data_IF_283424127244
#
_entry.id   IF_283424127244
#
_cell.length_a   1.000
_cell.length_b   1.000
_cell.length_c   1.000
_cell.angle_alpha   90.00
_cell.angle_beta   90.00
_cell.angle_gamma   90.00
#
_symmetry.space_group_name_H-M   'P 1'
#
loop_
_entity.id
_entity.type
_entity.pdbx_description
1 polymer ?
#
# COMPACT_ATOMS: atom_id res chain seq x y z
N UNK A 1 -19.16 26.72 18.11
CA UNK A 1 -18.62 24.85 17.78
C UNK A 1 -18.59 24.08 16.77
N UNK A 2 -19.90 23.57 16.17
CA UNK A 2 -20.12 23.33 14.94
C UNK A 2 -19.25 23.79 13.56
N UNK A 3 -19.63 25.50 13.40
CA UNK A 3 -19.14 26.22 12.62
C UNK A 3 -17.64 26.11 12.68
N UNK A 4 -17.12 26.23 13.81
CA UNK A 4 -15.44 26.13 14.16
C UNK A 4 -15.00 24.97 13.49
N UNK A 5 -15.78 23.44 13.93
CA UNK A 5 -15.61 22.45 13.30
C UNK A 5 -15.42 22.29 11.70
N UNK A 6 -16.55 22.85 11.31
CA UNK A 6 -16.94 22.76 9.94
C UNK A 6 -15.06 23.69 8.95
N UNK A 7 -15.04 24.67 9.77
CA UNK A 7 -13.68 25.43 9.51
C UNK A 7 -12.31 24.57 9.21
N UNK A 8 -12.18 24.24 10.39
CA UNK A 8 -11.54 22.78 10.62
C UNK A 8 -11.10 21.93 9.85
N UNK A 9 -12.40 21.11 9.18
CA UNK A 9 -12.46 20.26 8.53
C UNK A 9 -11.58 21.03 7.08
N UNK A 10 -11.38 21.85 7.05
CA UNK A 10 -10.98 22.12 5.22
C UNK A 10 -9.40 22.82 5.39
N UNK A 11 -9.31 22.90 6.99
CA UNK A 11 -7.72 23.30 7.10
C UNK A 11 -6.88 22.63 7.72
N UNK A 12 -7.17 21.24 8.41
CA UNK A 12 -6.62 19.97 9.01
C UNK A 12 -6.10 18.73 7.95
N UNK A 13 -5.34 18.14 8.01
CA UNK A 13 -4.54 16.64 7.07
C UNK A 13 -4.78 16.06 8.32
N UNK A 14 -4.48 14.83 8.43
CA UNK A 14 -4.17 13.35 8.26
C UNK A 14 -4.87 13.23 9.96
N UNK A 15 -4.89 13.14 11.21
CA UNK A 15 -5.29 12.81 12.45
C UNK A 15 -6.25 14.16 12.51
N UNK A 16 -5.64 15.19 12.20
CA UNK A 16 -6.44 16.11 13.00
C UNK A 16 -8.07 16.37 12.13
N UNK A 17 -7.74 16.09 10.61
CA UNK A 17 -8.92 15.63 9.95
C UNK A 17 -9.88 14.80 9.95
N UNK A 18 -9.41 13.69 10.64
CA UNK A 18 -10.18 12.27 10.82
C UNK A 18 -10.74 12.70 12.42
N UNK A 19 -9.96 13.34 13.43
CA UNK A 19 -10.84 13.64 14.83
C UNK A 19 -12.05 14.54 14.55
N UNK A 20 -11.54 15.62 13.61
CA UNK A 20 -12.42 16.69 13.03
C UNK A 20 -14.35 16.33 12.31
N UNK A 21 -13.91 15.13 11.68
CA UNK A 21 -15.09 14.39 10.73
C UNK A 21 -15.57 14.01 11.92
N UNK A 22 -15.31 12.91 12.79
CA UNK A 22 -15.76 12.43 13.98
C UNK A 22 -16.67 13.15 15.06
N UNK A 23 -16.15 14.44 14.83
CA UNK A 23 -16.56 15.66 15.72
C UNK A 23 -17.64 16.50 15.14
N UNK A 24 -18.12 16.42 13.90
CA UNK A 24 -18.69 17.44 13.01
C UNK A 24 -20.14 16.46 12.91
N UNK A 25 -21.08 17.46 12.79
CA UNK A 25 -22.26 17.29 12.35
C UNK A 25 -22.87 16.99 11.16
N UNK A 26 -22.80 16.53 10.02
CA UNK A 26 -23.37 16.28 8.80
C UNK A 26 -24.86 16.50 8.16
N UNK A 27 -25.77 17.29 8.76
CA UNK A 27 -27.31 17.24 9.24
C UNK A 27 -27.55 18.14 7.94
N UNK A 28 -26.65 18.94 6.85
CA UNK A 28 -27.72 19.51 5.29
C UNK A 28 -26.40 18.72 4.26
N UNK A 29 -27.69 18.90 3.53
CA UNK A 29 -27.46 18.03 1.77
C UNK A 29 -25.63 18.52 1.66
N UNK A 30 -25.38 19.52 1.93
CA UNK A 30 -23.82 20.44 1.30
C UNK A 30 -23.07 19.60 2.04
N UNK A 31 -23.07 19.61 3.38
CA UNK A 31 -22.07 18.90 4.16
C UNK A 31 -22.63 17.42 3.95
N UNK A 32 -23.10 16.85 3.50
CA UNK A 32 -23.31 15.17 3.23
C UNK A 32 -22.78 15.32 2.26
N UNK A 33 -23.07 16.01 0.78
CA UNK A 33 -22.32 15.77 -0.12
C UNK A 33 -20.58 15.97 0.13
N UNK A 34 -20.28 16.99 0.44
CA UNK A 34 -18.87 17.25 0.78
C UNK A 34 -18.40 15.95 1.41
N UNK A 35 -18.76 15.69 2.68
CA UNK A 35 -18.12 14.35 3.44
C UNK A 35 -17.93 13.01 2.64
N UNK A 36 -19.38 13.02 1.41
CA UNK A 36 -18.61 11.97 0.75
C UNK A 36 -17.52 12.25 -0.44
N UNK A 37 -17.66 13.61 -0.88
CA UNK A 37 -16.07 14.06 -2.03
C UNK A 37 -14.99 14.26 -1.32
N UNK A 38 -15.20 14.43 -0.25
CA UNK A 38 -13.71 14.85 0.63
C UNK A 38 -13.62 14.14 1.39
N UNK A 39 -14.32 13.33 2.78
CA UNK A 39 -13.75 12.58 3.56
C UNK A 39 -12.85 11.68 3.60
N UNK A 40 -12.95 10.96 2.38
CA UNK A 40 -12.12 10.11 2.13
C UNK A 40 -10.63 10.33 2.00
N UNK A 41 -10.36 11.70 1.53
CA UNK A 41 -8.90 12.23 1.54
C UNK A 41 -8.23 12.21 2.34
N UNK A 42 -7.75 11.36 2.96
CA UNK A 42 -6.66 11.58 4.54
C UNK A 42 -5.77 10.66 4.07
N UNK A 43 -4.38 11.76 4.47
CA UNK A 43 -3.17 11.24 4.34
C UNK A 43 -2.71 10.35 5.94
N UNK A 44 -3.64 9.20 5.97
CA UNK A 44 -3.79 8.18 6.97
C UNK A 44 -4.41 7.33 6.23
N UNK A 45 -4.49 5.61 6.69
CA UNK A 45 -5.11 4.49 6.78
C UNK A 45 -5.78 4.90 8.05
N UNK A 46 -7.33 5.24 8.13
CA UNK A 46 -8.15 4.75 9.27
C UNK A 46 -9.86 4.19 8.56
N UNK A 47 -9.31 2.58 8.50
CA UNK A 47 -11.02 2.49 7.50
C UNK A 47 -11.92 2.19 8.62
N UNK A 48 -11.93 2.89 10.05
CA UNK A 48 -13.03 2.47 10.70
C UNK A 48 -13.84 4.32 10.15
N UNK A 49 -13.44 5.25 9.65
CA UNK A 49 -14.03 6.15 9.47
C UNK A 49 -15.01 6.24 7.97
N UNK A 50 -15.31 4.97 7.53
CA UNK A 50 -15.90 4.66 6.57
C UNK A 50 -17.23 4.55 7.08
N UNK A 51 -17.64 4.13 8.16
CA UNK A 51 -19.23 3.94 8.66
C UNK A 51 -19.68 5.33 9.20
N UNK A 52 -18.97 6.16 9.77
CA UNK A 52 -19.47 7.59 9.93
C UNK A 52 -19.54 7.95 7.91
N UNK A 53 -19.20 7.99 7.25
CA UNK A 53 -19.34 8.39 6.14
C UNK A 53 -20.76 7.83 5.31
N UNK A 54 -20.55 6.98 5.62
CA UNK A 54 -21.60 6.36 4.94
C UNK A 54 -23.19 6.68 6.01
N UNK A 55 -22.89 6.36 7.09
CA UNK A 55 -24.23 6.74 7.70
C UNK A 55 -24.53 8.20 7.68
N UNK A 56 -23.76 8.91 8.07
CA UNK A 56 -23.94 10.41 8.19
C UNK A 56 -23.61 11.38 6.77
N UNK A 57 -22.96 10.79 5.88
CA UNK A 57 -22.95 11.30 4.24
C UNK A 57 -24.58 10.99 3.06
N UNK A 58 -25.41 9.75 4.02
CA UNK A 58 -26.20 9.32 3.64
C UNK A 58 -25.79 8.80 2.35
N UNK A 59 -24.72 8.17 1.98
CA UNK A 59 -24.32 7.31 0.95
C UNK A 59 -25.36 6.86 0.21
N UNK A 60 -26.13 5.79 1.11
CA UNK A 60 -27.11 5.52 -0.07
C UNK A 60 -28.60 6.27 -0.97
N UNK A 61 -28.70 7.22 -0.26
CA UNK A 61 -29.44 8.13 -0.74
C UNK A 61 -28.58 8.82 -1.93
N UNK A 62 -26.86 9.21 -1.94
CA UNK A 62 -26.59 9.58 -2.89
C UNK A 62 -26.18 8.85 -3.86
N UNK A 63 -26.04 7.73 -3.82
CA UNK A 63 -25.89 6.20 -5.01
C UNK A 63 -27.54 6.04 -5.70
N UNK A 64 -28.73 6.79 -5.02
CA UNK A 64 -30.14 6.13 -5.69
C UNK A 64 -30.48 7.10 -6.81
N UNK A 65 -29.59 8.29 -6.85
CA UNK A 65 -29.75 9.29 -7.90
C UNK A 65 -29.53 8.48 -9.79
N UNK A 66 -30.20 8.70 -10.16
CA UNK A 66 -30.14 8.45 -11.46
C UNK A 66 -28.93 8.54 -12.29
N UNK A 67 -27.70 9.53 -11.82
CA UNK A 67 -26.72 9.87 -12.51
C UNK A 67 -26.01 10.90 -10.93
N UNK A 68 -24.83 10.47 -11.37
CA UNK A 68 -23.90 11.24 -9.77
C UNK A 68 -22.98 11.51 -11.06
N UNK A 69 -22.13 12.93 -10.04
CA UNK A 69 -20.87 13.45 -10.43
C UNK A 69 -19.42 12.67 -10.40
N UNK A 70 -18.59 12.52 -11.28
CA UNK A 70 -17.14 12.00 -11.00
C UNK A 70 -16.93 11.92 -9.40
N UNK A 71 -16.60 13.46 -8.67
CA UNK A 71 -16.23 13.17 -7.44
C UNK A 71 -17.60 13.00 -6.53
N UNK A 72 -18.28 12.33 -6.63
CA UNK A 72 -19.34 11.96 -5.85
C UNK A 72 -18.70 10.21 -6.25
N UNK A 73 -19.11 9.65 -7.16
CA UNK A 73 -18.44 8.68 -7.70
C UNK A 73 -17.29 7.98 -7.32
N UNK A 74 -15.96 8.73 -7.37
CA UNK A 74 -14.74 8.89 -6.41
C UNK A 74 -14.84 8.88 -5.25
N UNK A 75 -15.38 9.39 -4.00
CA UNK A 75 -15.58 9.34 -3.01
C UNK A 75 -16.44 8.17 -2.63
N UNK A 76 -17.46 7.70 -3.12
CA UNK A 76 -18.36 6.18 -2.73
C UNK A 76 -17.57 5.43 -2.90
N UNK A 77 -16.82 5.13 -4.16
CA UNK A 77 -15.86 4.07 -4.26
C UNK A 77 -14.72 3.76 -3.60
N UNK A 78 -14.89 4.84 -2.61
CA UNK A 78 -12.75 5.15 -1.71
C UNK A 78 -13.56 4.79 -0.48
N UNK A 79 -14.68 5.27 0.04
CA UNK A 79 -15.75 5.16 1.31
C UNK A 79 -15.72 3.46 1.18
N UNK A 80 -16.39 2.65 0.06
CA UNK A 80 -16.68 1.29 0.00
C UNK A 80 -15.39 0.92 0.19
N UNK A 81 -14.39 1.19 -0.52
CA UNK A 81 -12.92 0.24 0.18
C UNK A 81 -12.53 0.28 1.29
N UNK A 82 -12.44 1.31 1.48
CA UNK A 82 -11.93 1.66 2.86
C UNK A 82 -13.14 0.73 3.72
N UNK A 83 -14.62 0.55 3.84
CA UNK A 83 -15.12 -0.38 4.54
C UNK A 83 -14.83 -2.00 4.85
N UNK A 84 -14.77 -2.34 3.37
CA UNK A 84 -14.24 -3.83 3.10
C UNK A 84 -12.69 -4.47 3.68
N UNK A 85 -11.94 -2.81 3.80
CA UNK A 85 -10.93 -3.21 4.49
C UNK A 85 -11.06 -3.07 6.22
N UNK A 86 -11.84 -2.13 6.85
CA UNK A 86 -12.15 -2.62 8.00
C UNK A 86 -12.84 -4.03 8.41
N UNK A 87 -13.71 -4.31 7.12
CA UNK A 87 -14.06 -5.83 7.03
C UNK A 87 -12.91 -6.88 7.44
N UNK A 88 -11.75 -6.97 6.49
CA UNK A 88 -11.09 -7.72 6.21
C UNK A 88 -9.94 -7.66 7.55
N UNK A 89 -10.07 -6.38 7.98
CA UNK A 89 -8.77 -5.99 8.89
C UNK A 89 -8.97 -6.43 10.23
N UNK A 90 -10.69 -6.59 10.65
CA UNK A 90 -10.80 -6.36 11.93
C UNK A 90 -12.10 -8.18 12.16
N UNK A 91 -12.02 -8.50 12.99
CA UNK A 91 -13.06 -9.36 13.60
C UNK A 91 -14.07 -9.12 13.42
N UNK A 92 -15.57 -9.85 13.26
CA UNK A 92 -16.81 -9.16 13.57
C UNK A 92 -17.12 -8.31 14.99
N UNK A 93 -16.72 -9.12 15.82
CA UNK A 93 -17.12 -9.19 17.32
C UNK A 93 -16.46 -7.54 17.60
N UNK A 94 -15.57 -6.83 17.20
CA UNK A 94 -14.69 -5.63 17.56
C UNK A 94 -15.42 -4.64 16.53
N UNK A 95 -15.80 -4.98 15.64
CA UNK A 95 -16.75 -4.19 14.62
C UNK A 95 -17.90 -3.57 15.29
N UNK A 96 -18.70 -4.78 15.85
CA UNK A 96 -19.97 -4.68 16.70
C UNK A 96 -19.82 -3.61 17.76
N UNK A 97 -19.52 -3.84 18.62
CA UNK A 97 -19.01 -3.24 19.89
C UNK A 97 -18.31 -1.98 19.79
N UNK A 98 -17.44 -1.49 18.76
CA UNK A 98 -16.86 -0.13 18.35
C UNK A 98 -17.54 0.33 17.50
N UNK A 99 -18.37 0.22 16.60
CA UNK A 99 -19.04 0.77 15.48
C UNK A 99 -20.35 -0.09 15.04
N UNK A 100 -21.71 1.06 15.26
CA UNK A 100 -22.94 0.54 14.81
C UNK A 100 -23.13 0.58 12.83
N UNK A 101 -23.06 -0.50 12.42
CA UNK A 101 -22.75 -0.86 10.65
C UNK A 101 -24.29 -1.99 10.49
N UNK A 102 -25.02 -1.63 11.68
CA UNK A 102 -26.38 -2.55 11.53
C UNK A 102 -27.49 -1.86 9.95
N UNK A 103 -27.53 -0.78 10.07
CA UNK A 103 -28.43 -0.02 8.98
C UNK A 103 -28.03 0.03 7.60
N UNK A 104 -26.32 -0.36 7.57
CA UNK A 104 -25.10 -0.61 6.00
C UNK A 104 -25.25 -2.19 5.42
N UNK A 105 -26.42 -1.83 4.25
CA UNK A 105 -26.68 -2.55 3.48
C UNK A 105 -25.50 -2.77 2.44
N UNK A 106 -24.75 -3.62 2.41
CA UNK A 106 -23.57 -3.59 1.78
C UNK A 106 -23.80 -4.10 0.42
N UNK A 107 -24.53 -4.94 0.23
CA UNK A 107 -24.90 -5.40 -1.31
C UNK A 107 -25.17 -4.65 -2.30
N UNK A 108 -26.37 -3.66 -1.26
CA UNK A 108 -27.37 -2.70 -2.25
C UNK A 108 -26.19 -1.68 -2.72
N UNK A 109 -25.29 -1.23 -1.61
CA UNK A 109 -24.49 -0.13 -2.21
C UNK A 109 -23.54 -0.43 -3.05
N UNK A 110 -22.89 -1.79 -3.01
CA UNK A 110 -21.93 -2.39 -3.74
C UNK A 110 -22.68 -2.16 -5.66
N UNK A 111 -23.85 -2.78 -5.28
CA UNK A 111 -24.29 -3.22 -6.90
C UNK A 111 -24.70 -1.92 -7.42
N UNK A 112 -25.39 -0.58 -6.50
CA UNK A 112 -25.36 1.12 -7.05
C UNK A 112 -24.13 1.75 -7.25
N UNK A 113 -23.20 1.28 -6.33
CA UNK A 113 -22.01 1.98 -7.12
C UNK A 113 -21.34 1.34 -8.73
N UNK A 114 -21.55 0.25 -8.76
CA UNK A 114 -20.99 -0.79 -9.51
C UNK A 114 -21.91 -0.17 -11.35
N UNK A 115 -23.35 0.06 -11.19
CA UNK A 115 -24.18 0.64 -11.60
C UNK A 115 -24.04 2.05 -12.47
N UNK A 116 -22.69 2.97 -11.53
CA UNK A 116 -22.32 3.97 -11.73
C UNK A 116 -21.21 3.53 -12.52
N UNK A 117 -20.24 2.87 -12.31
CA UNK A 117 -19.01 2.57 -12.38
C UNK A 117 -18.90 2.36 -13.98
N UNK A 118 -20.43 1.95 -14.81
CA UNK A 118 -20.28 1.62 -15.94
C UNK A 118 -19.91 3.35 -17.08
N UNK A 119 -20.22 3.84 -16.35
CA UNK A 119 -20.18 5.72 -16.68
C UNK A 119 -18.89 6.36 -16.81
N UNK A 120 -18.03 5.77 -15.51
CA UNK A 120 -16.76 6.60 -15.35
C UNK A 120 -15.47 5.56 -15.56
N UNK A 121 -15.88 4.27 -15.71
CA UNK A 121 -14.97 2.78 -15.80
C UNK A 121 -14.15 3.42 -17.25
N UNK A 122 -13.63 4.50 -18.03
CA UNK A 122 -12.75 4.91 -19.42
C UNK A 122 -11.46 5.03 -19.15
N UNK A 123 -10.96 5.31 -18.20
CA UNK A 123 -9.42 5.17 -18.10
C UNK A 123 -8.65 4.21 -17.03
N UNK A 124 -8.12 3.19 -16.98
CA UNK A 124 -7.25 2.25 -15.93
C UNK A 124 -6.89 2.92 -14.80
N UNK A 125 -6.93 4.05 -14.20
CA UNK A 125 -7.22 4.91 -13.63
C UNK A 125 -8.35 5.13 -12.65
N UNK A 126 -9.37 5.01 -13.34
CA UNK A 126 -10.77 5.28 -13.19
C UNK A 126 -11.12 3.74 -12.40
N UNK A 127 -10.45 2.57 -12.76
CA UNK A 127 -10.92 1.27 -12.23
C UNK A 127 -10.35 0.77 -11.54
N UNK A 128 -9.09 1.41 -10.97
CA UNK A 128 -8.57 1.13 -9.71
C UNK A 128 -9.52 1.00 -8.75
N UNK A 129 -10.24 1.65 -8.23
CA UNK A 129 -11.18 1.38 -7.60
C UNK A 129 -12.27 0.31 -7.50
N UNK A 130 -12.16 -0.40 -8.61
CA UNK A 130 -13.15 -1.61 -8.91
C UNK A 130 -12.24 -2.81 -8.30
N UNK A 131 -11.32 -2.57 -9.21
CA UNK A 131 -10.09 -3.54 -8.68
C UNK A 131 -9.70 -3.61 -7.30
N UNK A 132 -9.48 -2.48 -6.54
CA UNK A 132 -9.16 -3.01 -5.10
C UNK A 132 -10.80 -3.06 -4.61
N UNK A 133 -11.84 -2.76 -4.83
CA UNK A 133 -13.31 -3.84 -4.50
C UNK A 133 -13.13 -4.98 -4.75
N UNK A 134 -12.75 -5.36 -5.99
CA UNK A 134 -12.68 -7.04 -6.42
C UNK A 134 -11.55 -7.66 -4.90
N UNK A 135 -10.37 -7.34 -4.97
CA UNK A 135 -9.17 -7.63 -3.98
C UNK A 135 -9.87 -7.84 -2.81
N UNK A 136 -10.61 -6.81 -2.26
CA UNK A 136 -11.34 -6.89 -1.02
C UNK A 136 -12.31 -7.57 -0.90
N UNK A 137 -13.16 -7.82 -1.82
CA UNK A 137 -13.92 -9.07 -1.73
C UNK A 137 -13.85 -10.58 -2.18
N UNK A 138 -12.53 -10.40 -2.67
CA UNK A 138 -11.85 -12.09 -2.88
C UNK A 138 -11.34 -12.25 -1.20
N UNK A 139 -10.68 -11.42 -0.49
CA UNK A 139 -10.03 -11.53 0.71
C UNK A 139 -11.22 -11.80 1.53
N UNK A 140 -12.47 -11.33 1.34
CA UNK A 140 -13.60 -11.89 2.46
C UNK A 140 -14.16 -12.92 2.09
N UNK A 141 -13.95 -13.81 0.56
CA UNK A 141 -13.95 -15.28 0.34
C UNK A 141 -13.26 -15.70 0.94
N UNK A 142 -12.01 -15.56 0.68
CA UNK A 142 -10.97 -16.53 1.37
C UNK A 142 -10.64 -16.76 2.79
N UNK A 143 -10.91 -15.47 3.27
CA UNK A 143 -11.30 -15.46 4.99
C UNK A 143 -12.38 -16.14 5.38
N UNK A 144 -13.34 -16.35 4.60
CA UNK A 144 -14.68 -16.58 5.03
C UNK A 144 -15.69 -15.47 6.06
N UNK A 145 -15.14 -14.54 6.02
CA UNK A 145 -15.78 -13.86 6.73
C UNK A 145 -17.19 -13.13 5.87
N UNK A 146 -18.39 -13.77 6.39
CA UNK A 146 -20.26 -13.65 5.62
C UNK A 146 -20.83 -12.45 6.90
N UNK A 147 -20.08 -11.77 7.54
CA UNK A 147 -20.31 -10.98 8.77
C UNK A 147 -21.64 -9.52 7.58
N UNK A 148 -20.86 -9.16 6.48
CA UNK A 148 -21.94 -8.06 5.96
C UNK A 148 -22.28 -8.77 4.02
N UNK A 149 -22.12 -9.79 3.84
CA UNK A 149 -21.68 -10.18 2.53
C UNK A 149 -21.94 -12.04 2.80
N UNK A 150 -22.89 -12.49 2.15
CA UNK A 150 -22.79 -14.16 1.62
C UNK A 150 -21.68 -14.30 0.85
N UNK A 151 -21.31 -15.61 0.37
CA UNK A 151 -20.37 -16.13 -0.23
C UNK A 151 -21.04 -16.00 -1.63
N UNK A 152 -22.77 -15.74 -1.87
CA UNK A 152 -23.31 -15.46 -3.17
C UNK A 152 -23.20 -14.52 -3.84
N UNK A 153 -23.28 -13.94 -2.53
CA UNK A 153 -23.36 -11.89 -2.63
C UNK A 153 -22.19 -12.07 -3.18
N UNK A 154 -20.92 -12.08 -2.56
CA UNK A 154 -19.75 -11.71 -2.61
C UNK A 154 -19.22 -12.15 -3.90
N UNK A 155 -19.52 -13.37 -4.75
CA UNK A 155 -19.40 -13.82 -5.99
C UNK A 155 -20.26 -13.11 -7.26
N UNK A 156 -21.30 -12.85 -6.44
CA UNK A 156 -22.17 -12.29 -7.81
C UNK A 156 -21.20 -10.78 -7.76
N UNK A 157 -20.80 -10.04 -6.54
CA UNK A 157 -20.45 -8.70 -6.94
C UNK A 157 -18.84 -8.68 -7.56
N UNK A 158 -18.30 -9.62 -7.43
CA UNK A 158 -17.20 -9.92 -8.08
C UNK A 158 -17.15 -10.01 -9.37
N UNK A 159 -17.92 -10.65 -9.93
CA UNK A 159 -18.92 -10.78 -11.16
C UNK A 159 -18.44 -9.44 -11.95
N UNK A 160 -19.56 -8.92 -11.12
CA UNK A 160 -19.75 -7.95 -11.70
C UNK A 160 -18.81 -6.86 -12.46
N UNK A 161 -18.10 -6.65 -11.11
CA UNK A 161 -16.75 -5.93 -10.86
C UNK A 161 -15.70 -6.29 -12.51
N UNK A 162 -15.59 -7.68 -12.50
CA UNK A 162 -15.11 -8.35 -13.44
C UNK A 162 -15.36 -7.94 -15.08
N UNK A 163 -16.49 -7.86 -15.23
CA UNK A 163 -17.17 -7.76 -15.97
C UNK A 163 -17.28 -6.03 -16.46
N UNK A 164 -16.82 -5.37 -15.30
CA UNK A 164 -16.22 -3.80 -15.88
C UNK A 164 -14.68 -3.84 -15.92
N UNK A 165 -14.11 -4.68 -15.21
CA UNK A 165 -12.57 -4.54 -15.66
C UNK A 165 -11.99 -5.06 -17.73
N UNK A 166 -12.86 -6.30 -17.27
CA UNK A 166 -11.90 -7.38 -18.44
C UNK A 166 -13.05 -6.58 -19.76
N UNK A 167 -13.41 -5.60 -19.92
CA UNK A 167 -14.73 -5.07 -21.07
C UNK A 167 -13.92 -4.78 -22.16
N UNK A 168 -12.92 -3.86 -21.41
CA UNK A 168 -11.84 -3.51 -22.65
C UNK A 168 -10.18 -4.25 -22.64
N UNK A 169 -9.67 -4.47 -23.46
CA UNK A 169 -8.01 -4.77 -23.54
C UNK A 169 -7.45 -3.33 -23.00
N UNK A 170 -7.06 -3.40 -22.01
CA UNK A 170 -6.10 -2.02 -21.37
C UNK A 170 -4.61 -2.46 -21.99
N UNK A 171 -4.01 -3.01 -22.81
CA UNK A 171 -2.65 -3.61 -23.04
C UNK A 171 -2.30 -2.64 -23.87
N UNK A 172 -3.15 -2.34 -24.76
CA UNK A 172 -2.68 -0.98 -25.85
C UNK A 172 -2.56 0.55 -25.30
N UNK A 173 -3.58 0.19 -23.59
CA UNK A 173 -3.66 1.65 -22.93
C UNK A 173 -2.03 1.82 -22.52
N UNK A 174 -1.93 0.39 -21.96
CA UNK A 174 -0.90 0.33 -21.02
C UNK A 174 0.50 0.92 -21.51
N UNK A 175 0.25 0.18 -23.10
CA UNK A 175 1.42 0.45 -24.11
C UNK A 175 1.69 1.80 -24.85
N UNK A 176 0.72 2.77 -24.44
CA UNK A 176 1.15 4.05 -25.19
C UNK A 176 0.87 5.29 -23.55
N UNK A 177 0.99 4.72 -22.36
CA UNK A 177 0.50 5.78 -21.79
C UNK A 177 1.65 5.26 -20.10
N UNK A 178 2.48 4.18 -19.71
CA UNK A 178 3.02 3.48 -19.10
C UNK A 178 3.92 4.79 -18.58
N UNK A 179 5.02 5.06 -19.93
CA UNK A 179 6.06 6.09 -19.82
C UNK A 179 5.50 7.11 -20.73
N UNK A 180 6.00 8.14 -20.00
CA UNK A 180 5.51 9.20 -21.02
C UNK A 180 6.50 10.16 -20.67
N UNK A 181 6.81 11.46 -21.59
CA UNK A 181 7.91 12.51 -21.37
C UNK A 181 7.84 12.87 -19.86
N UNK A 182 7.00 12.96 -19.08
CA UNK A 182 6.78 13.52 -17.67
C UNK A 182 7.07 12.20 -16.64
N UNK A 183 7.44 11.24 -17.08
CA UNK A 183 7.97 10.15 -16.36
C UNK A 183 6.68 8.99 -16.63
N UNK A 184 7.30 8.26 -15.35
CA UNK A 184 6.44 6.94 -15.08
C UNK A 184 4.81 7.23 -14.13
N UNK A 185 3.89 6.34 -15.24
CA UNK A 185 2.58 6.57 -14.66
C UNK A 185 2.57 5.61 -13.39
N UNK A 186 2.91 5.82 -12.38
CA UNK A 186 2.60 5.13 -11.27
C UNK A 186 1.55 4.30 -10.71
N UNK A 187 0.32 4.76 -10.86
CA UNK A 187 -1.09 4.39 -10.93
C UNK A 187 -1.74 3.13 -11.86
N UNK A 188 -1.08 3.43 -13.04
CA UNK A 188 -0.88 2.75 -14.24
C UNK A 188 0.05 1.50 -14.03
N UNK A 189 1.11 1.47 -13.20
CA UNK A 189 2.02 0.50 -12.71
C UNK A 189 1.00 -0.50 -11.76
N UNK A 190 0.36 0.31 -10.68
CA UNK A 190 -0.35 -0.64 -9.96
C UNK A 190 -1.19 -1.68 -10.49
N UNK A 191 -2.21 -0.72 -11.98
CA UNK A 191 -2.78 -1.31 -12.39
C UNK A 191 -2.44 -2.53 -13.24
N UNK A 192 -1.71 -2.46 -13.62
CA UNK A 192 -1.02 -3.30 -14.66
C UNK A 192 -0.33 -4.41 -13.20
N UNK A 193 -0.13 -4.55 -12.06
CA UNK A 193 0.78 -5.10 -11.59
C UNK A 193 -0.61 -6.24 -10.70
N UNK A 194 -2.00 -5.35 -10.53
CA UNK A 194 -2.93 -6.11 -10.13
C UNK A 194 -3.94 -7.17 -10.73
N UNK A 195 -3.59 -6.68 -12.12
CA UNK A 195 -4.32 -7.39 -13.23
C UNK A 195 -3.14 -8.75 -13.87
N UNK A 196 -1.98 -9.07 -13.13
CA UNK A 196 -1.08 -9.63 -13.93
C UNK A 196 -0.91 -9.49 -14.99
N UNK A 197 -0.31 -7.98 -15.71
CA UNK A 197 -0.04 -7.63 -16.84
C UNK A 197 1.52 -7.56 -16.64
N UNK A 198 2.27 -8.14 -17.75
CA UNK A 198 3.70 -8.20 -17.49
C UNK A 198 4.25 -6.70 -17.98
N UNK A 199 4.42 -5.93 -17.49
CA UNK A 199 4.85 -4.23 -17.87
C UNK A 199 6.43 -4.71 -17.43
N UNK A 200 7.27 -5.39 -16.83
CA UNK A 200 8.65 -5.68 -16.25
C UNK A 200 9.73 -4.77 -17.16
N UNK A 201 9.59 -5.09 -18.03
CA UNK A 201 10.80 -5.34 -19.39
C UNK A 201 10.84 -3.64 -19.43
N UNK A 202 9.62 -3.29 -19.83
CA UNK A 202 9.80 -1.71 -20.15
C UNK A 202 10.05 -0.90 -18.98
N UNK A 203 9.46 -0.96 -17.40
CA UNK A 203 9.91 -0.23 -15.89
C UNK A 203 10.99 -0.71 -16.29
N UNK A 204 11.90 -1.62 -16.80
CA UNK A 204 13.25 -2.24 -16.16
C UNK A 204 13.99 -1.61 -17.56
N UNK A 205 13.66 -1.18 -18.73
CA UNK A 205 14.48 -0.30 -19.90
C UNK A 205 14.56 1.13 -18.87
N UNK A 206 13.62 1.89 -18.51
CA UNK A 206 13.52 3.08 -17.90
C UNK A 206 14.38 3.33 -16.78
N UNK A 207 14.47 2.07 -15.97
CA UNK A 207 15.11 2.31 -14.55
C UNK A 207 16.96 2.07 -15.04
N UNK A 208 17.35 1.75 -15.99
CA UNK A 208 18.28 1.78 -16.30
C UNK A 208 18.83 2.68 -16.83
N UNK A 209 18.30 3.50 -17.29
CA UNK A 209 18.37 4.77 -17.64
C UNK A 209 18.45 6.13 -16.56
N UNK A 210 17.13 5.85 -15.65
CA UNK A 210 17.32 6.34 -14.62
C UNK A 210 17.30 5.58 -13.12
N UNK A 211 18.67 5.45 -12.80
CA UNK A 211 19.07 4.25 -11.67
C UNK A 211 18.32 5.08 -10.35
N UNK A 212 17.88 6.28 -10.09
CA UNK A 212 18.06 6.62 -8.94
C UNK A 212 16.16 7.08 -9.02
N UNK A 213 15.12 6.20 -9.67
CA UNK A 213 13.98 6.15 -9.45
C UNK A 213 13.27 4.96 -9.23
N UNK A 214 13.84 5.35 -7.48
CA UNK A 214 13.77 3.89 -6.59
C UNK A 214 12.01 3.83 -5.97
N UNK A 215 11.44 4.46 -6.68
CA UNK A 215 9.82 4.19 -7.17
C UNK A 215 9.29 2.97 -7.91
N UNK A 216 10.32 2.83 -8.83
CA UNK A 216 10.21 1.40 -9.45
C UNK A 216 10.58 0.37 -8.91
N UNK A 217 11.18 0.32 -7.51
CA UNK A 217 11.69 -1.17 -7.51
C UNK A 217 10.78 -1.89 -6.48
N UNK A 218 9.80 -1.70 -6.21
CA UNK A 218 8.74 -2.10 -5.58
C UNK A 218 7.92 -3.21 -7.19
N UNK A 219 8.04 -2.55 -7.89
CA UNK A 219 7.60 -3.61 -9.06
C UNK A 219 8.39 -4.37 -9.64
N UNK A 220 9.37 -3.73 -10.15
CA UNK A 220 10.69 -4.66 -10.85
C UNK A 220 11.06 -5.74 -9.94
N UNK A 221 10.95 -5.67 -8.29
CA UNK A 221 11.34 -7.05 -7.28
C UNK A 221 9.96 -7.46 -6.77
N UNK A 222 8.68 -7.32 -7.38
CA UNK A 222 7.50 -8.12 -6.76
C UNK A 222 7.54 -9.38 -7.88
N UNK A 223 7.49 -8.81 -8.93
CA UNK A 223 8.19 -10.03 -9.88
C UNK A 223 8.73 -11.47 -9.21
N UNK A 224 8.34 -12.47 -8.70
CA UNK A 224 8.88 -13.38 -8.81
C UNK A 224 9.29 -14.43 -10.06
N UNK A 225 10.20 -14.28 -10.51
CA UNK A 225 10.66 -15.73 -11.74
C UNK A 225 11.99 -14.88 -12.01
N UNK A 226 13.02 -16.15 -13.22
CA UNK A 226 13.80 -16.12 -13.43
C UNK A 226 15.17 -15.35 -12.87
N UNK A 227 15.79 -14.59 -13.84
CA UNK A 227 16.93 -13.81 -13.30
C UNK A 227 16.78 -11.99 -13.16
N UNK A 228 15.40 -11.55 -13.45
CA UNK A 228 14.61 -10.68 -13.26
C UNK A 228 15.18 -9.80 -12.03
N UNK A 229 14.97 -10.03 -10.85
CA UNK A 229 15.59 -9.64 -9.44
C UNK A 229 16.95 -9.33 -9.57
N UNK A 230 17.73 -10.59 -9.68
CA UNK A 230 19.12 -10.46 -10.56
C UNK A 230 19.31 -9.66 -10.67
N UNK A 231 19.03 -9.19 -12.28
CA UNK A 231 19.22 -8.22 -13.15
C UNK A 231 19.41 -6.56 -12.42
N UNK A 232 17.72 -6.16 -11.18
CA UNK A 232 17.41 -4.85 -10.61
C UNK A 232 18.60 -5.32 -9.80
N UNK A 233 18.74 -5.77 -8.71
CA UNK A 233 20.00 -6.08 -7.92
C UNK A 233 21.51 -5.40 -8.53
N UNK A 234 21.59 -6.26 -10.14
CA UNK A 234 22.56 -6.01 -10.51
C UNK A 234 22.93 -4.28 -10.80
N UNK A 235 21.97 -3.60 -10.94
CA UNK A 235 21.61 -2.56 -11.72
C UNK A 235 21.81 -1.60 -10.14
N UNK A 236 21.22 -1.92 -9.18
CA UNK A 236 21.48 -0.92 -7.75
C UNK A 236 22.94 -1.18 -7.45
N UNK A 237 23.37 -2.01 -7.54
CA UNK A 237 24.88 -2.71 -6.93
C UNK A 237 25.79 -1.82 -7.41
N UNK A 238 25.61 -1.30 -9.17
CA UNK A 238 26.40 -0.75 -9.88
C UNK A 238 26.17 0.74 -9.82
N UNK A 239 25.33 1.26 -8.68
CA UNK A 239 25.10 2.12 -8.92
C UNK A 239 24.66 2.72 -6.99
N UNK A 240 25.26 1.99 -6.45
CA UNK A 240 25.17 1.83 -4.84
C UNK A 240 25.88 3.14 -4.00
N UNK A 241 26.68 4.15 -5.07
CA UNK A 241 27.03 4.93 -4.87
C UNK A 241 25.99 6.25 -4.32
N UNK A 242 25.12 6.35 -5.46
CA UNK A 242 23.30 7.55 -5.70
C UNK A 242 22.54 6.84 -4.12
N UNK A 243 22.94 5.28 -4.38
CA UNK A 243 21.57 5.05 -3.12
C UNK A 243 21.88 5.33 -1.89
N UNK A 244 22.75 5.18 -1.12
CA UNK A 244 23.68 5.68 0.19
C UNK A 244 23.93 6.97 0.34
N UNK A 245 23.44 7.41 -0.39
CA UNK A 245 22.92 9.33 0.15
C UNK A 245 21.86 9.35 1.11
N UNK A 246 20.50 8.80 0.70
CA UNK A 246 19.19 8.52 1.08
C UNK A 246 19.04 7.75 2.02
N UNK A 247 18.72 7.68 3.21
CA UNK A 247 18.80 6.58 4.52
C UNK A 247 17.39 5.56 4.03
N UNK A 248 16.27 6.23 2.89
CA UNK A 248 15.21 5.54 2.94
C UNK A 248 15.60 4.77 1.23
N UNK A 249 16.13 4.83 0.34
CA UNK A 249 16.61 4.55 -1.45
C UNK A 249 16.95 2.62 -1.36
N UNK A 250 17.78 2.88 0.19
CA UNK A 250 18.02 0.93 0.27
C UNK A 250 16.79 0.32 0.58
N UNK A 251 15.52 0.79 1.28
CA UNK A 251 14.34 0.17 2.29
C UNK A 251 14.11 -0.73 1.37
N UNK A 252 13.47 -0.39 -0.10
CA UNK A 252 12.83 -1.90 -1.02
C UNK A 252 13.78 -3.01 -0.85
N UNK A 253 15.19 -2.62 -1.78
CA UNK A 253 16.07 -3.64 -2.20
C UNK A 253 16.53 -4.30 -0.58
N UNK A 254 16.53 -4.04 0.63
CA UNK A 254 16.27 -4.41 1.45
C UNK A 254 15.49 -5.40 2.26
N UNK A 255 14.13 -5.19 1.94
CA UNK A 255 13.23 -5.83 2.10
C UNK A 255 13.08 -6.93 1.27
N UNK A 256 13.30 -6.36 0.28
CA UNK A 256 13.42 -8.11 -1.01
C UNK A 256 14.50 -9.24 -0.23
N UNK A 257 15.52 -8.39 0.23
CA UNK A 257 16.66 -9.78 0.63
C UNK A 257 16.53 -10.35 1.86
N UNK A 258 15.12 -9.49 2.72
CA UNK A 258 15.03 -10.41 3.90
C UNK A 258 14.92 -11.96 3.29
N UNK A 259 14.22 -12.05 2.57
CA UNK A 259 13.68 -13.55 1.81
C UNK A 259 14.48 -14.00 0.71
N UNK A 260 15.72 -13.81 0.37
CA UNK A 260 16.20 -14.50 -0.66
C UNK A 260 17.63 -13.82 -0.04
N UNK A 261 18.20 -15.24 0.80
CA UNK A 261 19.56 -15.57 1.57
C UNK A 261 20.72 -15.36 0.17
N UNK A 262 21.87 -14.92 0.44
CA UNK A 262 22.85 -14.84 -0.26
C UNK A 262 23.00 -13.84 -1.79
N UNK A 263 21.73 -13.31 -2.08
CA UNK A 263 21.38 -12.36 -3.20
C UNK A 263 21.73 -11.21 -2.70
N UNK A 264 22.59 -9.99 -3.59
CA UNK A 264 22.91 -8.76 -3.22
C UNK A 264 23.92 -8.20 -1.82
N UNK A 265 24.39 -9.13 -1.82
CA UNK A 265 25.78 -9.03 -1.12
C UNK A 265 26.16 -7.63 -0.99
N UNK A 266 26.31 -6.91 -2.22
CA UNK A 266 26.92 -5.57 -2.31
C UNK A 266 26.14 -4.65 -1.69
N UNK A 267 24.55 -4.88 -1.67
CA UNK A 267 23.55 -3.93 -0.70
C UNK A 267 23.60 -4.00 0.21
N UNK A 268 23.92 -5.31 1.23
CA UNK A 268 23.93 -5.17 2.54
C UNK A 268 25.05 -4.42 2.75
N UNK A 269 26.32 -4.86 2.13
CA UNK A 269 27.35 -4.41 2.64
C UNK A 269 27.31 -2.77 2.73
N UNK A 270 26.75 -2.14 1.63
CA UNK A 270 26.61 -0.63 1.36
C UNK A 270 25.85 -0.45 2.64
N UNK A 271 24.74 -1.11 3.35
CA UNK A 271 23.67 -0.68 4.12
C UNK A 271 24.43 -0.82 5.58
N UNK A 272 25.60 -1.74 5.80
CA UNK A 272 26.02 -2.04 6.90
C UNK A 272 27.07 -0.80 6.90
N UNK A 273 27.98 -0.30 5.92
CA UNK A 273 28.88 0.98 6.23
C UNK A 273 27.71 2.49 5.85
N UNK A 274 26.54 1.92 6.16
CA UNK A 274 26.42 3.49 5.44
C UNK A 274 26.38 4.49 6.91
N UNK A 275 26.18 5.55 6.60
CA UNK A 275 26.41 6.92 7.53
C UNK A 275 24.96 7.00 8.13
N UNK A 276 23.72 6.20 8.16
CA UNK A 276 22.72 6.22 8.97
C UNK A 276 22.75 4.76 9.51
N UNK A 277 22.10 4.65 10.80
CA UNK A 277 21.99 3.84 11.92
C UNK A 277 20.61 2.85 11.37
N UNK A 278 19.69 3.51 10.41
CA UNK A 278 18.44 3.10 10.39
C UNK A 278 18.66 1.82 9.48
N UNK A 279 19.67 2.24 7.78
CA UNK A 279 19.75 1.02 6.84
C UNK A 279 20.97 -0.08 7.73
N UNK A 280 21.73 0.20 8.66
CA UNK A 280 22.48 -0.90 9.28
C UNK A 280 21.66 -1.39 10.27
N UNK A 281 21.18 -1.33 10.99
CA UNK A 281 20.20 -1.81 11.84
C UNK A 281 18.96 -2.92 11.12
N UNK A 282 18.55 -2.47 9.63
CA UNK A 282 18.19 -3.49 8.82
C UNK A 282 18.83 -4.23 8.39
N UNK A 283 20.04 -4.32 8.09
CA UNK A 283 20.74 -5.03 7.08
C UNK A 283 21.41 -6.02 8.39
N UNK A 284 21.73 -5.69 9.63
CA UNK A 284 22.00 -6.65 10.85
C UNK A 284 20.98 -7.74 11.00
N UNK A 285 19.22 -7.19 10.77
CA UNK A 285 17.99 -7.97 10.78
C UNK A 285 18.33 -9.19 9.84
N UNK A 286 18.48 -8.02 8.98
CA UNK A 286 18.22 -9.28 7.69
C UNK A 286 19.21 -10.80 7.98
N UNK A 287 20.86 -10.48 7.95
CA UNK A 287 21.73 -11.11 8.66
C UNK A 287 21.29 -12.08 9.61
N UNK A 288 20.95 -11.69 10.71
CA UNK A 288 20.73 -13.01 11.82
C UNK A 288 18.84 -13.43 11.22
N UNK A 289 18.55 -13.02 9.81
CA UNK A 289 17.36 -13.82 9.82
C UNK A 289 17.87 -15.25 8.37
N UNK A 290 18.86 -14.52 7.57
CA UNK A 290 19.54 -15.56 6.70
C UNK A 290 20.79 -16.58 7.43
N UNK A 291 21.05 -16.34 8.83
CA UNK A 291 21.69 -17.82 9.30
C UNK A 291 22.75 -17.45 9.21
N UNK A 292 23.59 -18.28 9.86
CA UNK A 292 25.65 -18.29 10.04
C UNK A 292 26.13 -18.77 8.23
N UNK A 293 25.29 -19.50 7.56
CA UNK A 293 26.15 -19.92 6.34
C UNK A 293 25.94 -19.28 5.58
N UNK A 294 25.57 -18.15 5.22
CA UNK A 294 25.52 -16.60 4.38
C UNK A 294 26.19 -15.28 4.96
N UNK A 295 26.87 -15.92 6.00
CA UNK A 295 28.11 -14.73 6.27
C UNK A 295 28.88 -14.82 5.98
N UNK A 296 29.41 -14.34 4.75
CA UNK A 296 30.49 -14.63 4.10
C UNK A 296 31.37 -13.63 4.60
N UNK A 297 32.88 -13.82 4.31
CA UNK A 297 34.18 -12.89 4.65
C UNK A 297 34.02 -11.66 4.62
N UNK A 298 33.59 -11.13 3.55
CA UNK A 298 32.98 -9.88 3.00
C UNK A 298 31.95 -8.97 4.19
N UNK A 299 31.36 -9.89 4.54
CA UNK A 299 29.65 -9.07 5.57
C UNK A 299 30.60 -9.24 6.79
N UNK A 300 31.14 -10.01 6.82
CA UNK A 300 31.83 -10.35 8.47
C UNK A 300 32.85 -9.17 8.54
N UNK A 301 33.46 -8.48 6.87
CA UNK A 301 34.55 -7.23 7.29
C UNK A 301 33.46 -5.89 7.69
N UNK A 302 32.32 -6.22 6.94
CA UNK A 302 31.46 -5.01 6.63
C UNK A 302 30.82 -4.69 8.21
N UNK A 303 30.67 -5.97 8.89
CA UNK A 303 30.28 -6.00 10.18
C UNK A 303 31.07 -5.44 11.00
N UNK A 304 32.18 -5.97 10.81
CA UNK A 304 32.97 -4.97 11.87
C UNK A 304 33.25 -3.25 11.65
N UNK A 305 33.67 -3.39 10.24
CA UNK A 305 33.54 -1.77 10.28
C UNK A 305 32.13 -1.10 10.54
N UNK A 306 30.96 -1.53 10.65
CA UNK A 306 29.66 -1.02 11.25
C UNK A 306 29.91 -0.82 12.30
N UNK A 307 30.26 -1.81 13.34
CA UNK A 307 30.67 -1.41 14.69
C UNK A 307 31.62 -0.43 15.03
N UNK A 308 32.55 0.36 13.89
CA UNK A 308 33.53 1.48 14.82
C UNK A 308 32.41 2.77 14.12
N UNK A 309 31.49 2.68 13.35
CA UNK A 309 30.40 3.67 12.83
C UNK A 309 29.05 3.97 13.67
N UNK A 310 29.08 2.97 14.53
CA UNK A 310 27.28 3.05 14.74
C UNK A 310 27.42 2.93 16.62
N UNK A 311 26.34 4.41 16.94
CA UNK A 311 26.72 4.56 18.36
C UNK A 311 24.96 4.06 19.09
N UNK A 312 24.32 3.07 18.26
CA UNK A 312 23.26 2.86 18.53
C UNK A 312 23.39 1.55 19.19
N UNK A 313 23.04 1.15 20.79
CA UNK A 313 23.22 0.15 21.65
C UNK A 313 22.43 -1.09 21.36
N UNK A 314 21.39 -1.20 20.61
CA UNK A 314 20.32 -1.70 20.00
C UNK A 314 21.50 -2.78 18.33
N UNK A 315 22.02 -1.86 17.94
CA UNK A 315 22.09 -2.00 16.26
C UNK A 315 24.10 -2.78 16.58
N UNK A 316 24.85 -2.33 17.87
CA UNK A 316 25.84 -2.64 18.16
C UNK A 316 25.71 -4.19 19.04
N UNK A 317 24.55 -4.27 19.57
CA UNK A 317 24.30 -5.60 20.49
C UNK A 317 24.16 -6.44 19.02
N UNK A 318 23.66 -6.27 18.37
CA UNK A 318 22.65 -7.56 17.17
C UNK A 318 24.42 -7.58 16.27
N UNK A 319 24.92 -6.94 15.50
CA UNK A 319 26.29 -7.04 15.25
C UNK A 319 27.12 -7.93 15.91
N UNK A 320 27.54 -7.88 17.22
CA UNK A 320 28.31 -8.52 18.39
C UNK A 320 27.90 -10.23 18.55
N UNK A 321 26.08 -9.96 18.52
CA UNK A 321 25.69 -11.46 18.47
C UNK A 321 25.99 -11.99 16.93
N UNK A 322 25.95 -11.25 15.52
CA UNK A 322 26.51 -11.93 14.09
C UNK A 322 27.37 -12.62 14.53
N UNK A 323 28.77 -11.83 15.18
CA UNK A 323 30.01 -11.87 15.02
C UNK A 323 30.13 -13.14 15.66
N UNK A 324 29.68 -13.26 16.54
CA UNK A 324 29.84 -14.70 17.51
C UNK A 324 29.35 -15.77 17.40
N UNK A 325 27.97 -15.68 16.75
CA UNK A 325 27.32 -16.64 16.02
C UNK A 325 26.02 -16.93 16.94
N UNK A 326 25.51 -16.25 17.94
CA UNK A 326 25.10 -15.86 19.27
C UNK A 326 23.75 -15.22 18.44
N UNK A 327 22.38 -15.96 18.75
CA UNK A 327 21.12 -15.61 18.03
C UNK A 327 21.28 -14.12 19.12
N UNK A 328 20.85 -12.87 19.09
CA UNK A 328 20.60 -11.87 19.66
C UNK A 328 18.88 -11.97 19.91
N UNK A 329 18.59 -11.29 21.68
CA UNK A 329 18.02 -11.34 22.27
C UNK A 329 17.76 -10.14 22.79
N UNK A 330 16.26 -9.26 22.76
CA UNK A 330 16.33 -7.68 23.03
C UNK A 330 16.58 -7.22 24.14
N UNK A 331 16.29 -8.92 25.09
CA UNK A 331 16.87 -8.43 26.72
C UNK A 331 18.16 -8.34 26.99
N UNK A 332 19.13 -8.58 25.98
CA UNK A 332 20.14 -8.61 26.30
C UNK A 332 21.24 -6.82 26.42
N UNK A 333 19.92 -5.58 26.39
CA UNK A 333 20.48 -4.47 25.60
C UNK A 333 19.84 -3.57 26.64
N UNK A 334 18.38 -4.25 27.97
CA UNK A 334 17.95 -3.12 28.56
C UNK A 334 18.48 -3.45 29.79
N UNK A 335 19.30 -3.69 30.11
CA UNK A 335 19.99 -3.28 31.29
C UNK A 335 20.74 -1.94 31.83
#
# INVERSE_FOLDING_TARGET
PQEEVWQLLHCTKSWGKVYAINSAEFNTPGKQQWLIENGYDLNIEYPPLSVKMIIEGKLSEALEASEIDYATYKGAAAILNNFLLLLNNFAPAVIEQNFNTTSIDLEDLLTKLLHHAQNFATKPEEILDIVALCIGLNTLVDTQNWYKLSANQCHTIIAACDKIIYQRDWQAEIDTTLITAEGVNYPLCDFAYELDIDIWSRLFSYFCEHPTEIQLLPYLLAYTGDDRSEKVLNVVEQNIYQYIIDQNALLVPLRYLRNHPGKGVGIIIAALTSLYDWPRGIACMILDEWGSDHLTPALRHALHTAQGLSNHPVVNARIEALLTGKKYKIEDVVE
#
